data_IF_830174071873
#
_entry.id   IF_830174071873
#
_cell.length_a   1.000
_cell.length_b   1.000
_cell.length_c   1.000
_cell.angle_alpha   90.00
_cell.angle_beta   90.00
_cell.angle_gamma   90.00
#
_symmetry.space_group_name_H-M   'P 1'
#
loop_
_entity.id
_entity.type
_entity.pdbx_description
1 polymer ?
#
# COMPACT_ATOMS: atom_id res chain seq x y z
N UNK A 1 7.79 9.69 -4.37
CA UNK A 1 7.35 8.48 -3.62
C UNK A 1 6.59 7.67 -4.38
N UNK A 2 6.70 6.32 -3.81
CA UNK A 2 5.96 5.00 -4.40
C UNK A 2 4.57 4.61 -3.68
N UNK A 3 3.01 4.67 -3.85
CA UNK A 3 2.24 4.40 -3.10
C UNK A 3 1.60 3.28 -3.69
N UNK A 4 0.96 2.20 -2.74
CA UNK A 4 0.19 0.89 -2.77
C UNK A 4 -1.35 1.56 -1.80
N UNK A 5 -1.99 1.73 -2.63
CA UNK A 5 -3.74 1.92 -1.86
C UNK A 5 -4.22 0.83 -1.94
N UNK A 6 -5.09 0.21 -0.33
CA UNK A 6 -5.46 -0.82 -0.57
C UNK A 6 -6.77 -1.26 -1.10
N UNK A 7 -7.26 -2.17 -1.14
CA UNK A 7 -8.54 -2.48 -1.59
C UNK A 7 -10.05 -1.86 -0.86
N UNK A 8 -9.65 -1.50 0.81
CA UNK A 8 -10.89 -1.17 1.41
C UNK A 8 -10.68 0.39 0.86
N UNK A 9 -9.52 1.14 0.28
CA UNK A 9 -9.75 2.57 0.13
C UNK A 9 -10.43 2.89 -0.90
N UNK A 10 -10.70 4.42 -1.89
CA UNK A 10 -11.37 4.33 -2.74
C UNK A 10 -10.37 4.06 -4.03
N UNK A 11 -10.54 4.04 -5.10
CA UNK A 11 -9.48 3.98 -6.48
C UNK A 11 -9.31 5.80 -6.45
N UNK A 12 -10.55 6.56 -6.01
CA UNK A 12 -10.12 7.75 -6.55
C UNK A 12 -9.10 8.42 -5.42
N UNK A 13 -8.56 7.65 -4.46
CA UNK A 13 -7.24 8.11 -3.55
C UNK A 13 -5.98 8.22 -4.62
N UNK A 14 -6.01 7.12 -5.06
CA UNK A 14 -4.69 6.20 -5.99
C UNK A 14 -4.93 7.22 -7.35
N UNK A 15 -6.12 7.54 -7.92
CA UNK A 15 -5.85 8.36 -9.06
C UNK A 15 -5.48 9.83 -8.41
N UNK A 16 -5.93 10.74 -7.32
CA UNK A 16 -4.92 11.55 -6.41
C UNK A 16 -4.35 11.92 -6.41
N UNK A 17 -3.42 10.42 -5.82
CA UNK A 17 -2.06 10.32 -5.67
C UNK A 17 -1.33 10.57 -7.07
N UNK A 18 -1.83 9.85 -8.16
CA UNK A 18 -1.29 9.72 -9.40
C UNK A 18 -1.39 11.36 -9.96
N UNK A 19 -2.45 12.11 -9.95
CA UNK A 19 -2.60 13.29 -10.05
C UNK A 19 -1.70 14.16 -9.98
N UNK A 20 -0.74 14.04 -8.35
CA UNK A 20 -0.21 14.98 -7.66
C UNK A 20 1.30 14.14 -8.51
N UNK A 21 1.45 13.41 -9.28
CA UNK A 21 2.73 13.40 -9.72
C UNK A 21 3.51 12.01 -9.26
N UNK A 22 2.94 11.16 -8.23
CA UNK A 22 3.29 10.18 -7.72
C UNK A 22 3.19 8.30 -7.94
N UNK A 23 4.07 8.23 -8.07
CA UNK A 23 3.67 6.50 -8.80
C UNK A 23 3.18 5.84 -7.95
N UNK A 24 2.04 5.43 -8.66
CA UNK A 24 1.19 4.76 -7.36
C UNK A 24 -0.03 3.75 -8.03
N UNK A 25 -0.49 2.62 -7.69
CA UNK A 25 -0.79 1.78 -7.68
C UNK A 25 -2.15 1.59 -6.57
N UNK A 26 -3.18 1.19 -7.11
CA UNK A 26 -4.66 0.50 -6.33
C UNK A 26 -4.17 -0.93 -6.45
N UNK A 27 -4.55 -1.93 -5.43
CA UNK A 27 -4.69 -3.08 -5.62
C UNK A 27 -5.86 -3.47 -6.55
N UNK A 28 -6.55 -2.84 -6.91
CA UNK A 28 -7.89 -3.44 -8.19
C UNK A 28 -7.02 -3.29 -9.43
N UNK A 29 -5.89 -2.62 -9.66
CA UNK A 29 -4.66 -2.38 -10.79
C UNK A 29 -3.98 -3.99 -11.15
N UNK A 30 -3.81 -4.20 -9.77
CA UNK A 30 -2.98 -5.77 -9.60
C UNK A 30 -3.78 -7.00 -10.28
N UNK A 31 -2.98 -7.98 -10.32
CA UNK A 31 -3.62 -9.16 -11.40
C UNK A 31 -4.98 -10.11 -10.07
N UNK A 32 -4.83 -9.91 -8.97
CA UNK A 32 -5.58 -10.26 -7.94
C UNK A 32 -6.37 -9.20 -7.58
N UNK A 33 -6.80 -8.28 -7.99
CA UNK A 33 -7.40 -6.82 -7.47
C UNK A 33 -7.82 -6.79 -6.03
N UNK A 34 -8.99 -6.77 -5.49
CA UNK A 34 -9.09 -6.97 -4.34
C UNK A 34 -9.35 -8.06 -3.68
N UNK A 35 -8.61 -9.18 -4.33
CA UNK A 35 -8.15 -10.24 -3.82
C UNK A 35 -6.93 -10.88 -3.13
N UNK A 36 -6.22 -9.49 -3.66
CA UNK A 36 -4.82 -9.48 -2.88
C UNK A 36 -4.59 -9.32 -1.50
N UNK A 37 -3.77 -10.42 -1.51
CA UNK A 37 -4.03 -10.73 0.58
C UNK A 37 -3.07 -9.78 1.02
N UNK A 38 -3.16 -9.43 2.34
CA UNK A 38 -1.78 -8.63 3.28
C UNK A 38 -0.83 -8.90 2.79
N UNK A 39 -0.27 -10.25 2.81
CA UNK A 39 0.67 -10.73 2.84
C UNK A 39 1.63 -10.17 1.09
N UNK A 40 0.91 -10.23 0.32
CA UNK A 40 1.13 -10.41 -1.15
C UNK A 40 1.13 -8.36 -1.11
N UNK A 41 0.55 -7.53 -0.47
CA UNK A 41 0.40 -5.98 0.00
C UNK A 41 1.80 -5.41 0.01
N UNK A 42 2.26 -6.73 1.53
CA UNK A 42 3.57 -6.46 2.08
C UNK A 42 4.74 -7.05 1.10
N UNK A 43 4.76 -8.08 0.47
CA UNK A 43 5.86 -8.18 -0.58
C UNK A 43 5.86 -7.34 -1.43
N UNK A 44 4.74 -6.60 -2.22
CA UNK A 44 4.68 -5.60 -3.18
C UNK A 44 5.70 -4.66 -2.51
N UNK A 45 4.90 -4.07 -1.14
CA UNK A 45 5.66 -2.66 -0.70
C UNK A 45 7.21 -3.23 -0.32
N UNK A 46 7.38 -3.69 0.04
CA UNK A 46 8.84 -4.48 0.33
C UNK A 46 10.13 -4.26 -0.99
N UNK A 47 9.56 -5.22 -1.74
CA UNK A 47 10.46 -5.56 -3.11
C UNK A 47 10.07 -4.13 -4.44
N UNK A 48 9.19 -3.49 -3.86
CA UNK A 48 9.37 -2.21 -4.74
C UNK A 48 9.67 -1.26 -3.72
N UNK A 49 9.56 -1.00 -2.88
CA UNK A 49 9.76 0.24 -1.74
C UNK A 49 8.84 0.90 -2.03
N UNK A 50 7.37 0.84 -2.04
CA UNK A 50 6.31 1.74 -1.55
C UNK A 50 5.85 1.58 -0.03
N UNK A 51 5.19 2.77 0.19
CA UNK A 51 4.27 3.31 1.26
C UNK A 51 3.09 2.62 1.10
N UNK A 52 2.20 1.85 1.58
CA UNK A 52 0.95 0.94 1.60
C UNK A 52 0.13 2.55 2.57
N UNK A 53 -1.11 2.48 2.34
CA UNK A 53 -1.97 3.17 2.23
C UNK A 53 -3.36 2.15 2.60
N UNK A 54 -3.20 1.82 3.56
CA UNK A 54 -4.49 1.03 4.40
C UNK A 54 -5.32 1.75 5.19
N UNK A 55 -6.54 1.45 5.77
CA UNK A 55 -8.10 1.98 6.44
C UNK A 55 -7.69 0.86 7.94
N UNK A 56 -6.90 -0.13 8.38
CA UNK A 56 -7.11 -1.27 8.93
C UNK A 56 -6.19 -0.72 10.46
N UNK A 57 -6.48 -0.31 11.36
CA UNK A 57 -5.91 0.40 12.13
C UNK A 57 -5.59 -0.43 13.19
N UNK A 58 -5.13 -2.38 12.68
CA UNK A 58 -4.92 -3.10 13.81
C UNK A 58 -3.76 -3.78 13.04
N UNK A 59 -3.41 -3.25 12.13
CA UNK A 59 -2.44 -3.73 11.04
C UNK A 59 -0.60 -4.25 11.85
N UNK A 60 -0.75 -5.03 12.61
CA UNK A 60 0.48 -5.40 13.69
C UNK A 60 1.20 -6.64 12.51
N UNK A 61 0.95 -5.95 11.60
CA UNK A 61 1.64 -7.75 10.56
C UNK A 61 2.99 -6.64 9.83
N UNK A 62 2.79 -5.37 9.09
CA UNK A 62 3.85 -4.58 8.44
C UNK A 62 4.72 -4.11 9.69
N UNK A 63 4.38 -3.64 10.50
CA UNK A 63 6.22 -3.69 11.54
C UNK A 63 6.80 -4.66 12.63
N UNK A 64 6.60 -6.36 12.61
CA UNK A 64 7.03 -6.98 12.99
C UNK A 64 8.58 -7.71 12.67
N UNK A 65 9.13 -6.70 11.32
CA UNK A 65 10.70 -7.08 10.87
C UNK A 65 11.24 -5.96 11.57
N UNK A 66 11.90 -5.74 12.33
CA UNK A 66 13.12 -4.64 13.16
C UNK A 66 14.16 -4.71 11.97
N UNK A 67 14.03 -5.31 10.99
CA UNK A 67 15.34 -5.25 9.81
C UNK A 67 14.57 -4.08 8.87
N UNK A 68 13.43 -3.70 8.80
CA UNK A 68 12.11 -3.19 7.60
C UNK A 68 11.57 -1.91 8.61
N UNK A 69 12.68 -1.26 9.36
CA UNK A 69 12.07 0.18 9.92
C UNK A 69 11.65 1.80 9.25
N UNK A 70 10.89 1.69 8.16
CA UNK A 70 10.87 2.52 7.38
C UNK A 70 10.09 2.85 6.67
N UNK A 71 8.97 3.79 7.19
CA UNK A 71 7.68 4.56 6.11
C UNK A 71 6.44 3.37 6.21
N UNK A 72 5.67 3.83 7.15
CA UNK A 72 4.34 4.43 7.07
C UNK A 72 3.81 5.46 7.06
N UNK A 73 3.65 6.04 6.48
CA UNK A 73 2.61 7.66 6.87
C UNK A 73 1.57 7.32 7.08
N UNK A 74 1.02 7.04 8.99
CA UNK A 74 -0.28 7.33 8.90
C UNK A 74 -0.90 8.63 9.59
N UNK A 75 -1.86 8.80 8.43
CA UNK A 75 -3.11 10.43 8.25
C UNK A 75 -4.22 10.08 9.57
#
# INVERSE_FOLDING_TARGET
MKFLVEAQLPVRLARFLETSGYDTIHTQDLPPQNSTSDTQINDISIEQKRIVITKDSDDRRFFSDPSKTSQIASC
#
